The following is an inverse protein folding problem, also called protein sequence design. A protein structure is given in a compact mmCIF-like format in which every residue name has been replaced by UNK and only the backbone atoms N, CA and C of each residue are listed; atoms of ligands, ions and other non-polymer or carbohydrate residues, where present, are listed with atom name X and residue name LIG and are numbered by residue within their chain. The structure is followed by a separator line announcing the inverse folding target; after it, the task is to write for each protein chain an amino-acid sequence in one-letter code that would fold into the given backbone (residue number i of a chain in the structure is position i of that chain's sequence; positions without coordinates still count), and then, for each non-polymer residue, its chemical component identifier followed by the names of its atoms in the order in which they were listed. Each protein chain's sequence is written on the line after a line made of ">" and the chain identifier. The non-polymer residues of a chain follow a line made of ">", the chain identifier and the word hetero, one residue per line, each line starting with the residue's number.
data_IF_209711001921
#
_entry.id   IF_209711001921
#
_cell.length_a   1.000
_cell.length_b   1.000
_cell.length_c   1.000
_cell.angle_alpha   90.00
_cell.angle_beta   90.00
_cell.angle_gamma   90.00
#
_symmetry.space_group_name_H-M   'P 1'
#
loop_
_entity.id
_entity.type
_entity.pdbx_description
1 polymer ?
#
# COMPACT_ATOMS: atom_id res chain seq x y z
N UNK A 1 -8.98 -5.56 -13.76
CA UNK A 1 -7.91 -4.79 -15.05
C UNK A 1 -6.69 -5.11 -14.56
N UNK A 2 -6.10 -5.44 -15.29
CA UNK A 2 -4.57 -5.95 -15.33
C UNK A 2 -4.10 -4.58 -15.51
N UNK A 3 -3.70 -3.58 -14.66
CA UNK A 3 -2.89 -2.52 -15.20
C UNK A 3 -1.52 -2.62 -15.10
N UNK A 4 -1.18 -2.92 -16.69
CA UNK A 4 0.00 -2.89 -16.78
C UNK A 4 1.25 -2.11 -15.89
N UNK A 5 0.90 -0.66 -15.65
CA UNK A 5 2.05 -0.01 -15.27
C UNK A 5 1.76 0.09 -13.43
N UNK A 6 0.43 -0.44 -12.78
CA UNK A 6 0.62 -0.75 -11.68
C UNK A 6 1.64 -2.00 -11.16
N UNK A 7 1.72 -3.22 -11.77
CA UNK A 7 2.93 -4.05 -12.04
C UNK A 7 4.02 -3.53 -12.47
N UNK A 8 4.56 -2.89 -13.42
CA UNK A 8 5.85 -2.33 -14.06
C UNK A 8 5.85 -1.28 -12.57
N UNK A 9 5.23 -0.23 -12.21
CA UNK A 9 5.89 0.38 -10.97
C UNK A 9 6.36 -0.22 -9.53
N UNK A 10 5.06 -1.25 -9.62
CA UNK A 10 5.21 -1.83 -7.98
C UNK A 10 6.59 -2.77 -8.41
N UNK A 11 7.12 -3.36 -9.34
CA UNK A 11 8.60 -4.06 -9.95
C UNK A 11 9.64 -2.97 -9.58
N UNK A 12 9.82 -1.98 -10.10
CA UNK A 12 10.45 -1.34 -10.46
C UNK A 12 10.84 -0.57 -8.92
N UNK A 13 9.64 -0.05 -8.05
CA UNK A 13 9.98 0.17 -6.96
C UNK A 13 10.18 -0.77 -5.48
N UNK A 14 9.85 -1.99 -6.12
CA UNK A 14 10.65 -3.05 -5.29
C UNK A 14 12.03 -3.52 -5.48
N UNK A 15 12.27 -3.33 -7.09
CA UNK A 15 13.43 -3.61 -7.41
C UNK A 15 14.32 -2.36 -6.76
N UNK A 16 14.31 -1.12 -6.88
CA UNK A 16 14.77 -0.36 -6.50
C UNK A 16 15.05 -0.04 -4.68
N UNK A 17 14.02 -0.08 -3.91
CA UNK A 17 14.42 -0.73 -2.61
C UNK A 17 14.38 -1.76 -2.16
N UNK A 18 14.80 -2.51 -2.54
CA UNK A 18 15.11 -4.35 -2.63
C UNK A 18 13.93 -4.81 -1.76
N UNK A 19 12.20 -4.79 -1.90
CA UNK A 19 11.41 -5.30 -1.30
C UNK A 19 10.96 -5.90 -2.37
N UNK A 20 9.74 -6.85 -1.69
CA UNK A 20 9.06 -8.40 -2.66
C UNK A 20 8.17 -7.35 -3.28
N UNK A 21 7.60 -7.30 -4.30
CA UNK A 21 6.71 -6.81 -5.08
C UNK A 21 5.35 -8.13 -5.25
N UNK A 22 4.33 -7.83 -4.86
CA UNK A 22 3.02 -8.36 -5.19
C UNK A 22 2.06 -8.07 -5.92
N UNK A 23 1.24 -8.79 -6.44
CA UNK A 23 0.74 -9.01 -7.27
C UNK A 23 -0.67 -9.25 -6.97
N UNK A 24 -1.33 -8.36 -6.22
CA UNK A 24 -2.84 -8.72 -5.88
C UNK A 24 -3.89 -9.09 -6.86
N UNK A 25 -3.78 -8.62 -7.89
CA UNK A 25 -4.47 -8.99 -9.11
C UNK A 25 -4.54 -10.72 -8.97
N UNK A 26 -3.52 -11.17 -9.74
CA UNK A 26 -2.97 -12.28 -10.00
C UNK A 26 -3.46 -13.13 -8.91
N UNK A 27 -3.08 -13.09 -7.86
CA UNK A 27 -3.76 -13.86 -6.60
C UNK A 27 -5.22 -13.74 -6.40
N UNK A 28 -5.72 -12.63 -6.81
CA UNK A 28 -7.13 -12.95 -6.35
C UNK A 28 -7.72 -13.71 -7.51
N UNK A 29 -7.71 -13.70 -8.94
CA UNK A 29 -7.70 -14.95 -9.56
C UNK A 29 -6.85 -15.86 -9.82
N UNK A 30 -5.99 -16.54 -8.95
CA UNK A 30 -5.63 -17.93 -8.52
C UNK A 30 -6.70 -18.45 -7.19
N UNK A 31 -7.10 -17.35 -6.31
CA UNK A 31 -7.93 -17.81 -5.27
C UNK A 31 -9.51 -18.19 -5.62
N UNK A 32 -9.68 -17.25 -6.90
CA UNK A 32 -10.89 -17.75 -7.35
C UNK A 32 -10.71 -18.55 -8.29
N UNK A 33 -10.21 -19.35 -8.82
CA UNK A 33 -9.72 -20.09 -10.30
C UNK A 33 -9.77 -19.95 -11.45
N UNK A 34 -8.95 -19.02 -11.40
CA UNK A 34 -8.78 -18.14 -13.21
C UNK A 34 -9.31 -16.84 -13.15
N UNK A 35 -8.93 -16.45 -14.01
CA UNK A 35 -9.00 -14.84 -14.15
C UNK A 35 -10.15 -14.84 -14.44
N UNK A 36 -11.00 -15.77 -15.61
CA UNK A 36 -13.03 -15.99 -15.76
C UNK A 36 -13.50 -15.88 -14.80
N UNK A 37 -12.98 -16.40 -13.71
CA UNK A 37 -14.27 -17.01 -12.31
C UNK A 37 -13.97 -15.38 -11.32
N UNK A 38 -12.54 -15.15 -11.31
CA UNK A 38 -12.41 -13.60 -10.87
C UNK A 38 -13.34 -12.57 -11.38
N UNK A 39 -13.28 -12.46 -12.71
CA UNK A 39 -14.33 -11.35 -13.29
C UNK A 39 -15.93 -11.81 -12.98
N UNK A 40 -16.41 -13.19 -13.13
CA UNK A 40 -17.66 -13.62 -12.77
C UNK A 40 -18.05 -12.83 -11.33
N UNK A 41 -17.17 -13.42 -10.66
CA UNK A 41 -17.24 -13.13 -8.77
C UNK A 41 -17.18 -11.31 -8.70
N UNK A 42 -16.80 -10.69 -9.69
CA UNK A 42 -16.70 -9.00 -9.80
C UNK A 42 -18.18 -8.69 -10.00
N UNK A 43 -18.86 -9.41 -11.05
CA UNK A 43 -20.19 -9.22 -11.65
C UNK A 43 -21.20 -9.63 -10.99
N UNK A 44 -20.69 -10.88 -9.38
CA UNK A 44 -22.06 -11.31 -8.84
C UNK A 44 -22.75 -10.51 -7.95
N UNK A 45 -23.65 -10.75 -7.93
CA UNK A 45 -24.59 -9.85 -6.46
C UNK A 45 -23.68 -9.82 -5.26
N UNK A 46 -24.08 -9.01 -4.69
CA UNK A 46 -23.47 -8.81 -3.42
C UNK A 46 -23.66 -10.21 -2.48
N UNK A 47 -25.09 -10.61 -2.14
CA UNK A 47 -24.79 -11.76 -1.15
C UNK A 47 -24.32 -12.85 -1.82
N UNK A 48 -24.28 -13.35 -3.32
CA UNK A 48 -23.70 -14.13 -3.87
C UNK A 48 -21.62 -13.97 -3.28
N UNK A 49 -21.73 -13.02 -3.28
CA UNK A 49 -19.66 -12.91 -3.43
C UNK A 49 -19.48 -12.87 -1.27
N UNK A 50 -20.82 -11.80 -0.59
CA UNK A 50 -20.42 -12.76 0.58
C UNK A 50 -20.84 -13.93 1.25
N UNK A 51 -21.43 -14.87 0.72
CA UNK A 51 -21.74 -15.81 1.25
C UNK A 51 -20.08 -17.03 0.39
N UNK A 52 -20.00 -16.40 -0.49
CA UNK A 52 -18.36 -17.05 -1.32
C UNK A 52 -17.44 -17.61 0.22
N UNK A 53 -16.79 -18.90 -0.33
CA UNK A 53 -15.65 -19.47 0.49
C UNK A 53 -14.40 -18.74 -0.25
N UNK A 54 -14.50 -18.12 -1.45
CA UNK A 54 -13.16 -17.47 -1.93
C UNK A 54 -12.96 -16.17 -1.57
N UNK A 55 -14.17 -15.08 -0.74
CA UNK A 55 -14.27 -14.12 0.13
C UNK A 55 -13.45 -14.48 1.45
N UNK A 56 -14.35 -15.48 2.12
CA UNK A 56 -13.18 -15.89 3.04
C UNK A 56 -12.08 -16.35 2.78
N UNK A 57 -11.29 -17.26 2.24
CA UNK A 57 -9.65 -17.02 1.44
C UNK A 57 -8.67 -15.95 1.53
N UNK A 58 -10.16 -15.41 0.16
CA UNK A 58 -9.12 -13.74 0.27
C UNK A 58 -9.03 -12.65 1.57
N UNK A 59 -10.05 -12.54 2.44
CA UNK A 59 -9.83 -11.96 4.02
C UNK A 59 -8.70 -13.27 4.88
N UNK A 60 -8.48 -14.15 4.47
CA UNK A 60 -7.61 -14.37 5.40
C UNK A 60 -5.97 -14.00 4.76
N UNK A 61 -6.14 -14.38 3.51
CA UNK A 61 -4.52 -14.06 2.60
C UNK A 61 -4.40 -12.28 3.07
N UNK A 62 -5.39 -11.34 3.12
CA UNK A 62 -5.36 -9.59 3.27
C UNK A 62 -5.41 -9.80 5.02
N UNK A 63 -5.61 -10.49 5.81
CA UNK A 63 -4.97 -10.39 7.44
C UNK A 63 -3.63 -11.05 7.56
N UNK A 64 -3.02 -12.24 7.08
CA UNK A 64 -1.72 -12.76 6.86
C UNK A 64 -0.79 -11.47 6.46
N UNK A 65 -1.24 -10.68 5.16
CA UNK A 65 -0.10 -9.59 4.63
C UNK A 65 -0.25 -8.72 5.52
N UNK A 66 -1.02 -7.86 5.59
CA UNK A 66 -1.60 -6.99 6.14
C UNK A 66 -0.49 -6.95 7.87
N UNK A 67 -0.54 -7.85 8.44
CA UNK A 67 0.67 -8.48 9.09
C UNK A 67 1.99 -7.33 8.96
N UNK A 68 2.77 -7.77 7.64
CA UNK A 68 3.98 -7.75 7.23
C UNK A 68 3.80 -6.46 7.36
N UNK A 69 2.90 -5.61 7.29
CA UNK A 69 2.79 -3.53 6.71
C UNK A 69 2.66 -3.00 8.28
N UNK A 70 2.01 -4.01 9.67
CA UNK A 70 2.06 -3.60 10.34
C UNK A 70 3.44 -2.63 10.95
N UNK A 71 4.57 -3.14 10.25
CA UNK A 71 5.91 -2.17 10.74
C UNK A 71 6.25 -1.23 9.82
N UNK A 72 5.23 -0.51 8.98
CA UNK A 72 6.00 0.26 7.85
C UNK A 72 5.36 1.81 8.74
N UNK A 73 6.32 2.60 8.21
CA UNK A 73 6.79 4.09 8.85
C UNK A 73 5.93 5.17 8.38
N UNK A 74 5.18 4.65 7.31
CA UNK A 74 3.95 5.36 6.61
C UNK A 74 2.80 4.27 5.50
N UNK A 75 1.60 4.44 5.31
CA UNK A 75 0.46 3.77 5.13
C UNK A 75 0.04 4.81 3.53
N UNK A 76 -0.13 4.70 2.42
CA UNK A 76 -1.07 5.21 1.43
C UNK A 76 -2.29 4.95 1.23
N UNK A 77 -3.22 5.62 1.05
CA UNK A 77 -4.62 5.22 0.76
C UNK A 77 -4.99 5.30 0.22
N UNK A 78 -5.79 5.01 -0.83
CA UNK A 78 -6.12 5.11 -2.39
C UNK A 78 -7.66 6.16 -2.25
N UNK A 79 -8.32 5.36 -0.95
CA UNK A 79 -9.48 6.43 -0.71
C UNK A 79 -9.20 7.79 -0.52
N UNK A 80 -8.22 8.03 0.50
CA UNK A 80 -7.73 8.96 1.44
C UNK A 80 -7.14 10.36 -0.04
N UNK A 81 -6.70 9.63 -1.35
CA UNK A 81 -6.39 10.15 -2.40
C UNK A 81 -7.24 10.37 -3.49
N UNK A 82 -8.39 9.33 -3.44
CA UNK A 82 -9.92 10.08 -4.20
C UNK A 82 -10.26 10.79 -4.12
N UNK A 83 -10.81 10.99 -2.39
CA UNK A 83 -11.13 11.87 -1.90
C UNK A 83 -10.64 13.39 -1.86
N UNK A 84 -9.30 13.68 -1.79
CA UNK A 84 -8.34 14.79 -1.99
C UNK A 84 -8.43 15.31 -3.03
N UNK A 85 -8.83 14.19 -4.00
CA UNK A 85 -8.59 15.10 -5.59
C UNK A 85 -9.90 15.12 -6.27
N UNK A 86 -11.32 14.64 -5.20
CA UNK A 86 -12.49 15.04 -5.59
C UNK A 86 -12.88 14.15 -6.64
N UNK A 87 -12.40 12.78 -6.62
CA UNK A 87 -13.09 11.91 -7.13
C UNK A 87 -14.39 10.94 -6.56
N UNK A 88 -15.15 10.96 -7.39
CA UNK A 88 -16.13 9.53 -7.12
C UNK A 88 -15.67 8.46 -7.01
N UNK A 89 -14.99 7.89 -7.65
CA UNK A 89 -15.12 6.49 -7.76
C UNK A 89 -13.65 6.19 -7.53
N UNK A 90 -13.18 5.45 -6.67
CA UNK A 90 -11.31 5.27 -6.59
C UNK A 90 -10.89 4.62 -7.95
N UNK A 91 -11.73 3.90 -8.99
CA UNK A 91 -10.96 3.70 -9.98
C UNK A 91 -10.29 4.90 -11.37
N UNK A 92 -10.63 6.21 -10.56
CA UNK A 92 -10.39 7.53 -11.22
C UNK A 92 -8.72 7.82 -10.59
N UNK A 93 -8.91 7.35 -10.10
CA UNK A 93 -7.36 7.42 -9.21
C UNK A 93 -6.37 7.38 -10.28
N UNK A 94 -4.78 8.05 -10.45
CA UNK A 94 -3.94 7.38 -11.41
C UNK A 94 -2.85 7.02 -10.64
N UNK A 95 -1.94 6.20 -11.36
CA UNK A 95 -0.53 6.01 -10.60
C UNK A 95 0.08 7.29 -10.35
N UNK A 96 0.23 8.41 -11.24
CA UNK A 96 0.61 9.55 -10.86
C UNK A 96 0.20 9.90 -9.81
N UNK A 97 -1.03 9.99 -9.20
CA UNK A 97 -1.44 10.35 -7.82
C UNK A 97 -1.19 9.73 -6.63
N UNK A 98 -0.98 8.04 -6.93
CA UNK A 98 -0.16 7.61 -5.80
C UNK A 98 0.64 8.00 -6.14
N UNK A 99 1.70 8.15 -6.77
CA UNK A 99 2.75 8.49 -6.94
C UNK A 99 4.15 9.41 -6.30
N UNK A 100 2.18 10.73 -5.96
CA UNK A 100 2.60 11.79 -5.58
C UNK A 100 2.21 11.88 -4.37
N UNK A 101 1.07 10.59 -3.86
CA UNK A 101 1.32 10.65 -2.51
C UNK A 101 2.08 10.30 -1.93
N UNK A 102 2.87 8.88 -2.25
CA UNK A 102 4.52 8.43 -1.64
C UNK A 102 5.13 9.04 -1.70
N UNK A 103 5.69 9.94 -2.47
CA UNK A 103 6.32 10.87 -2.85
C UNK A 103 6.84 12.20 -1.37
N UNK A 104 5.38 12.43 -1.17
CA UNK A 104 4.78 13.62 -0.33
C UNK A 104 5.04 12.76 1.14
N UNK A 105 5.11 11.58 1.24
CA UNK A 105 4.70 10.70 2.81
C UNK A 105 6.27 10.10 3.09
N UNK A 106 7.10 9.74 2.18
CA UNK A 106 9.16 9.91 1.86
C UNK A 106 9.32 11.02 2.34
N UNK A 107 9.06 12.02 1.78
CA UNK A 107 9.66 14.11 2.38
C UNK A 107 9.57 14.57 3.44
N UNK A 108 7.81 13.79 4.25
CA UNK A 108 7.39 13.70 5.53
C UNK A 108 8.36 13.12 6.63
N UNK A 109 8.43 11.82 5.83
CA UNK A 109 9.36 10.87 7.02
C UNK A 109 10.71 11.54 7.21
N UNK A 110 11.36 11.97 6.25
CA UNK A 110 12.46 12.49 5.56
C UNK A 110 12.94 13.75 6.89
N UNK A 111 11.71 14.53 6.51
CA UNK A 111 11.85 16.02 7.74
C UNK A 111 11.85 15.37 9.25
N UNK A 112 11.10 14.58 9.67
CA UNK A 112 11.06 14.18 10.54
C UNK A 112 12.39 13.62 11.22
N UNK A 113 12.45 12.52 10.84
CA UNK A 113 14.00 11.66 11.23
C UNK A 113 15.13 12.79 11.16
N UNK A 114 15.19 13.93 10.56
CA UNK A 114 15.89 15.28 10.17
C UNK A 114 15.95 15.53 11.92
N UNK A 115 14.57 15.78 11.96
CA UNK A 115 14.40 16.56 13.18
C UNK A 115 14.72 15.86 14.70
N UNK A 116 14.15 14.28 14.53
CA UNK A 116 14.87 13.89 15.72
C UNK A 116 16.52 13.41 15.73
N UNK A 117 17.20 13.34 14.65
CA UNK A 117 18.69 13.54 14.70
C UNK A 117 19.52 14.83 15.41
N UNK A 118 18.33 16.04 14.61
CA UNK A 118 18.51 16.93 15.53
C UNK A 118 18.53 17.55 17.07
N UNK A 119 17.43 17.03 17.58
CA UNK A 119 16.86 16.85 18.79
C UNK A 119 18.21 16.07 19.73
N UNK A 120 17.94 14.56 18.78
CA UNK A 120 18.98 13.82 20.37
C UNK A 120 20.64 14.53 20.08
N UNK A 121 21.35 15.22 19.26
CA UNK A 121 22.43 15.57 19.22
C UNK A 121 22.68 16.29 20.67
N UNK A 122 21.59 17.68 20.94
CA UNK A 122 22.11 18.35 22.47
C UNK A 122 22.27 17.35 24.08
N UNK A 123 22.00 16.21 23.61
CA UNK A 123 21.98 15.37 25.05
C UNK A 123 23.34 15.09 25.38
N UNK A 124 23.91 15.05 23.85
CA UNK A 124 26.09 14.33 23.83
C UNK A 124 26.57 15.80 24.46
N UNK A 125 26.40 16.40 23.98
CA UNK A 125 27.43 17.95 23.98
C UNK A 125 26.87 18.37 25.64
N UNK A 126 26.01 17.89 26.65
CA UNK A 126 25.41 18.24 27.25
C UNK A 126 25.94 17.56 28.63
N UNK A 127 26.74 16.26 28.53
CA UNK A 127 27.56 15.34 28.98
C UNK A 127 29.12 15.42 28.90
N UNK A 128 29.59 16.36 28.33
CA UNK A 128 31.17 16.93 28.09
C UNK A 128 31.06 18.16 29.24
N UNK A 129 29.97 18.60 29.93
CA UNK A 129 30.20 20.24 30.87
C UNK A 129 30.03 19.74 31.75
N UNK A 130 29.70 18.24 32.43
CA UNK A 130 29.59 18.02 33.62
C UNK A 130 30.35 16.75 34.64
N UNK A 131 32.22 17.09 34.11
CA UNK A 131 32.87 16.68 34.50
C UNK A 131 33.68 17.89 35.67
#
# INVERSE_FOLDING_TARGET
>A
MNNSVKSSLGMLLADLFRYYYFDSDALVSEVAGGESAAISLKESDEKGFRESEVLSQLMALYEDMRRGYATADATVSLQKVAYQLGYEDMDAVTTEDITMEVLKEIERLTRVKKMMEAAARPLEDAKVYTM
#
